data_IF_645237298196
#
_entry.id   IF_645237298196
#
_cell.length_a   1.000
_cell.length_b   1.000
_cell.length_c   1.000
_cell.angle_alpha   90.00
_cell.angle_beta   90.00
_cell.angle_gamma   90.00
#
_symmetry.space_group_name_H-M   'P 1'
#
loop_
_entity.id
_entity.type
_entity.pdbx_description
1 polymer ?
#
# COMPACT_ATOMS: atom_id res chain seq x y z
N UNK A 1 -3.34 -19.74 -5.51
CA UNK A 1 -2.15 -18.67 -5.70
C UNK A 1 -1.24 -18.73 -4.11
N UNK A 2 0.56 -18.06 -3.93
CA UNK A 2 0.90 -18.14 -3.01
C UNK A 2 0.65 -15.94 -2.87
N UNK A 3 0.13 -16.31 -0.97
CA UNK A 3 -0.04 -15.30 -0.60
C UNK A 3 1.50 -13.91 -0.97
N UNK A 4 0.86 -12.79 -1.39
CA UNK A 4 1.56 -11.63 -1.64
C UNK A 4 1.80 -10.65 -0.89
N UNK A 5 3.25 -10.54 -0.65
CA UNK A 5 3.70 -9.92 0.42
C UNK A 5 3.86 -8.08 0.04
N UNK A 6 3.81 -7.47 0.76
CA UNK A 6 3.37 -5.75 0.88
C UNK A 6 4.30 -5.27 1.40
N UNK A 7 5.20 -4.59 1.58
CA UNK A 7 5.65 -3.91 2.77
C UNK A 7 5.45 -2.61 2.97
N UNK A 8 5.73 -1.75 3.91
CA UNK A 8 5.54 -0.46 5.06
C UNK A 8 6.75 0.16 5.20
N UNK A 9 6.75 1.30 4.83
CA UNK A 9 7.99 2.39 5.24
C UNK A 9 8.00 2.43 6.57
N UNK A 10 9.14 2.15 7.65
CA UNK A 10 9.33 2.26 8.96
C UNK A 10 8.62 4.33 8.97
N UNK A 11 8.15 4.77 10.20
CA UNK A 11 8.05 5.65 10.48
C UNK A 11 8.84 6.78 10.70
N UNK A 12 10.52 6.03 10.40
CA UNK A 12 11.54 6.92 10.48
C UNK A 12 13.02 6.30 9.75
N UNK A 13 13.51 7.02 9.25
CA UNK A 13 14.45 6.52 7.76
C UNK A 13 15.26 7.91 7.85
N UNK A 14 16.57 7.73 7.56
CA UNK A 14 17.57 8.78 7.46
C UNK A 14 17.27 9.11 5.26
N UNK A 15 17.36 8.04 4.75
CA UNK A 15 17.80 8.51 3.11
C UNK A 15 17.14 6.86 2.76
N UNK A 16 17.15 6.80 0.98
CA UNK A 16 16.46 6.13 0.14
C UNK A 16 17.23 4.97 0.44
N UNK A 17 18.63 4.97 0.54
CA UNK A 17 19.87 3.63 1.13
C UNK A 17 19.15 2.93 2.01
N UNK A 18 18.61 2.99 3.10
CA UNK A 18 18.26 2.42 4.62
C UNK A 18 16.94 2.09 4.08
N UNK A 19 16.17 2.16 3.24
CA UNK A 19 14.53 1.86 3.25
C UNK A 19 15.02 0.16 1.79
N UNK A 20 15.89 0.72 1.16
CA UNK A 20 16.49 -0.12 0.60
C UNK A 20 17.25 -1.49 0.72
N UNK A 21 18.07 -0.90 1.82
CA UNK A 21 18.42 -2.20 2.67
C UNK A 21 17.91 -2.88 3.59
N UNK A 22 16.68 -2.11 4.01
CA UNK A 22 15.57 -2.70 5.00
C UNK A 22 14.93 -4.07 3.81
N UNK A 23 14.05 -3.27 2.57
CA UNK A 23 13.54 -4.25 1.67
C UNK A 23 14.47 -5.41 1.59
N UNK A 24 15.69 -5.27 0.98
CA UNK A 24 16.97 -6.34 1.06
C UNK A 24 16.57 -7.30 1.66
N UNK A 25 16.87 -6.87 2.97
CA UNK A 25 17.11 -7.59 4.20
C UNK A 25 16.18 -8.23 4.39
N UNK A 26 14.65 -7.58 4.12
CA UNK A 26 13.65 -8.42 4.36
C UNK A 26 13.44 -9.63 3.77
N UNK A 27 13.38 -9.04 2.31
CA UNK A 27 13.58 -10.30 0.90
C UNK A 27 14.15 -11.12 0.58
N UNK A 28 15.32 -11.19 1.82
CA UNK A 28 15.85 -12.36 1.74
C UNK A 28 15.31 -13.92 1.75
N UNK A 29 14.51 -14.45 2.65
CA UNK A 29 13.60 -15.11 2.69
C UNK A 29 11.78 -15.17 2.11
N UNK A 30 11.86 -14.50 1.64
CA UNK A 30 10.66 -13.99 1.09
C UNK A 30 10.59 -12.78 -0.18
N UNK A 31 9.65 -13.45 -1.29
CA UNK A 31 9.47 -12.50 -2.55
C UNK A 31 8.50 -11.13 -1.82
N UNK A 32 9.01 -10.00 -1.69
CA UNK A 32 8.18 -8.73 -1.97
C UNK A 32 7.36 -8.36 -3.00
N UNK A 33 6.11 -8.00 -2.98
CA UNK A 33 5.16 -7.48 -4.76
C UNK A 33 4.92 -6.07 -4.17
N UNK A 34 4.88 -5.47 -3.33
CA UNK A 34 4.75 -4.28 -3.09
C UNK A 34 5.41 -3.37 -1.98
N UNK A 35 5.70 -2.19 -2.15
CA UNK A 35 6.22 -1.27 -0.93
C UNK A 35 4.99 0.15 -1.15
N UNK A 36 4.87 0.33 0.27
CA UNK A 36 4.05 1.34 0.66
C UNK A 36 4.89 2.44 1.41
N UNK A 37 5.02 3.50 0.62
CA UNK A 37 5.74 4.72 1.00
C UNK A 37 4.89 5.68 2.04
N UNK A 38 5.03 5.54 3.33
CA UNK A 38 4.19 6.51 4.14
C UNK A 38 5.54 8.21 4.61
N UNK A 39 4.77 8.91 4.24
CA UNK A 39 5.30 10.25 5.00
C UNK A 39 5.42 10.20 5.87
N UNK A 40 6.72 10.29 6.56
CA UNK A 40 6.63 10.82 8.48
C UNK A 40 6.36 11.86 8.89
N UNK A 41 5.28 11.82 9.83
CA UNK A 41 4.80 12.96 10.60
C UNK A 41 5.77 14.47 10.44
N UNK A 42 5.70 15.55 9.57
CA UNK A 42 6.45 17.19 9.96
C UNK A 42 7.51 16.42 8.95
N UNK A 43 7.49 15.61 8.03
CA UNK A 43 8.39 15.34 7.03
C UNK A 43 8.50 16.64 6.16
N UNK A 44 10.21 16.84 5.59
CA UNK A 44 10.44 18.13 4.52
C UNK A 44 9.89 17.68 3.19
N UNK A 45 8.77 18.43 2.90
CA UNK A 45 8.46 17.45 1.57
C UNK A 45 9.48 17.43 0.76
N UNK A 46 10.32 18.52 0.13
CA UNK A 46 11.41 18.16 -0.81
C UNK A 46 12.58 17.47 -0.29
N UNK A 47 13.04 17.17 1.06
CA UNK A 47 13.90 15.86 0.87
C UNK A 47 13.49 14.71 0.66
N UNK A 48 11.68 14.39 1.31
CA UNK A 48 11.17 13.31 0.53
C UNK A 48 11.14 12.86 -0.64
N UNK A 49 11.06 13.70 -1.64
CA UNK A 49 10.86 14.15 -3.27
C UNK A 49 12.39 13.12 -3.40
N UNK A 50 13.14 14.12 -3.19
CA UNK A 50 14.62 13.43 -3.29
C UNK A 50 14.98 11.69 -2.49
N UNK A 51 14.34 11.30 -1.73
CA UNK A 51 14.35 9.98 -1.21
C UNK A 51 13.71 9.46 -2.47
N UNK A 52 12.71 9.47 -2.90
CA UNK A 52 11.49 9.15 -3.79
C UNK A 52 11.93 8.56 -5.05
N UNK A 53 12.90 9.88 -6.06
CA UNK A 53 12.98 9.72 -6.85
C UNK A 53 14.37 8.60 -6.99
N UNK A 54 15.27 8.07 -6.00
CA UNK A 54 16.11 7.26 -5.74
C UNK A 54 15.32 5.89 -5.11
N UNK A 55 14.77 5.96 -4.60
CA UNK A 55 13.67 4.62 -4.04
C UNK A 55 13.00 3.96 -5.22
N UNK A 56 12.02 4.58 -5.99
CA UNK A 56 10.95 4.20 -6.93
C UNK A 56 11.66 3.27 -8.02
N UNK A 57 12.61 3.75 -8.83
CA UNK A 57 13.11 3.12 -9.55
C UNK A 57 13.95 2.09 -9.23
N UNK A 58 14.36 1.74 -8.54
CA UNK A 58 15.65 1.09 -7.52
C UNK A 58 14.28 -0.40 -7.12
N UNK A 59 13.29 -0.02 -6.40
CA UNK A 59 12.51 -1.33 -6.63
C UNK A 59 11.56 -2.15 -7.69
N UNK A 60 11.28 -0.81 -8.02
CA UNK A 60 10.41 -0.83 -9.17
C UNK A 60 11.45 -2.09 -11.13
N UNK A 61 13.02 -1.85 -10.64
CA UNK A 61 14.13 -2.56 -11.67
C UNK A 61 13.83 -3.90 -10.56
N UNK A 62 13.30 -4.15 -9.21
CA UNK A 62 12.91 -5.82 -8.70
C UNK A 62 11.58 -6.36 -8.79
N UNK A 63 10.94 -5.64 -9.85
CA UNK A 63 9.84 -5.44 -9.89
C UNK A 63 8.89 -5.62 -8.62
N UNK A 64 9.32 -4.63 -7.51
CA UNK A 64 8.47 -4.47 -6.42
C UNK A 64 7.67 -3.06 -6.72
N UNK A 65 6.65 -3.51 -6.96
CA UNK A 65 5.54 -2.05 -7.01
C UNK A 65 5.37 -1.08 -6.06
N UNK A 66 5.83 0.19 -6.05
CA UNK A 66 5.59 1.20 -5.52
C UNK A 66 4.65 2.06 -5.01
N UNK A 67 4.22 2.31 -4.20
CA UNK A 67 2.76 2.76 -3.85
C UNK A 67 3.07 3.69 -3.03
N UNK A 68 2.18 4.93 -3.19
CA UNK A 68 2.50 6.19 -2.03
C UNK A 68 0.85 6.60 -1.11
N UNK A 69 1.34 6.61 0.19
CA UNK A 69 0.16 6.79 0.86
C UNK A 69 -0.32 8.69 0.42
N UNK A 70 -1.49 8.86 0.68
CA UNK A 70 -2.34 9.68 0.90
C UNK A 70 -2.11 11.08 -0.43
N UNK A 71 -0.73 11.00 -0.51
CA UNK A 71 -0.51 12.36 -1.66
C UNK A 71 -0.48 11.61 -3.24
N UNK A 72 -1.40 11.87 -3.94
CA UNK A 72 -2.03 11.39 -5.18
C UNK A 72 -0.99 12.29 -6.47
N UNK A 73 -1.05 13.63 -6.10
CA UNK A 73 -0.39 14.25 -7.13
C UNK A 73 1.20 14.01 -7.18
N UNK A 74 1.76 13.75 -5.93
CA UNK A 74 3.21 13.22 -5.94
C UNK A 74 3.16 11.88 -6.58
N UNK A 75 2.29 10.78 -6.28
CA UNK A 75 2.56 9.59 -7.07
C UNK A 75 2.52 9.75 -8.18
N UNK A 76 2.10 10.59 -9.06
CA UNK A 76 1.76 10.66 -10.46
C UNK A 76 2.81 11.16 -10.95
N UNK A 77 3.38 12.57 -9.94
CA UNK A 77 4.70 12.88 -10.71
C UNK A 77 5.88 12.27 -10.68
N UNK A 78 5.81 11.16 -9.39
CA UNK A 78 6.87 10.75 -9.38
C UNK A 78 7.13 9.67 -9.86
N UNK A 79 5.89 9.14 -11.30
CA UNK A 79 5.83 7.54 -11.23
C UNK A 79 5.56 6.48 -10.26
N UNK A 80 5.07 6.19 -9.28
CA UNK A 80 4.60 5.52 -8.49
C UNK A 80 3.46 4.51 -9.12
N UNK A 81 3.67 3.04 -9.17
CA UNK A 81 2.47 2.07 -9.46
C UNK A 81 1.12 2.31 -9.31
N UNK A 82 1.07 3.12 -8.12
CA UNK A 82 -0.43 3.67 -7.44
C UNK A 82 -0.42 4.53 -6.12
N UNK A 83 -1.17 4.11 -5.47
CA UNK A 83 -1.52 5.22 -4.22
C UNK A 83 -2.74 4.17 -3.15
N UNK A 84 -2.09 4.67 -1.69
CA UNK A 84 -3.17 4.24 -0.74
C UNK A 84 -4.14 5.20 -0.02
N UNK A 85 -5.14 5.42 -0.43
CA UNK A 85 -5.82 6.48 0.28
C UNK A 85 -6.85 6.32 1.05
N UNK A 86 -7.39 6.66 2.49
CA UNK A 86 -8.62 6.20 3.36
C UNK A 86 -9.95 6.27 2.86
N UNK A 87 -10.88 5.78 2.48
CA UNK A 87 -12.09 6.38 1.88
C UNK A 87 -12.61 7.51 2.22
N UNK A 88 -13.30 8.10 1.23
CA UNK A 88 -13.87 9.16 0.76
C UNK A 88 -15.04 9.10 0.32
N UNK A 89 -15.92 10.12 0.36
CA UNK A 89 -17.75 9.65 -0.71
C UNK A 89 -17.45 9.53 -2.38
N UNK A 90 -15.85 10.59 -2.71
CA UNK A 90 -15.60 10.84 -3.98
C UNK A 90 -14.71 10.36 -4.70
N UNK A 91 -13.98 8.70 -4.13
CA UNK A 91 -13.76 7.53 -5.00
C UNK A 91 -13.93 7.85 -6.77
N UNK A 92 -14.68 7.96 -6.81
CA UNK A 92 -15.01 7.85 -8.51
C UNK A 92 -14.65 8.93 -9.37
N UNK A 93 -14.39 9.72 -8.88
CA UNK A 93 -13.75 11.43 -9.42
C UNK A 93 -11.99 11.02 -9.40
N UNK A 94 -11.40 10.66 -8.10
CA UNK A 94 -10.10 10.16 -7.40
C UNK A 94 -9.65 9.40 -8.78
N UNK A 95 -10.53 7.84 -9.04
CA UNK A 95 -10.24 6.78 -10.11
C UNK A 95 -10.09 7.28 -11.55
N UNK A 96 -11.40 8.54 -11.98
CA UNK A 96 -10.72 9.13 -13.48
C UNK A 96 -9.39 9.81 -13.22
N UNK A 97 -8.66 10.24 -12.10
CA UNK A 97 -7.85 11.61 -12.46
C UNK A 97 -7.02 9.97 -12.36
N UNK A 98 -6.75 8.98 -12.31
CA UNK A 98 -5.45 8.42 -12.10
C UNK A 98 -5.67 6.68 -12.58
N UNK A 99 -6.16 7.14 -13.81
CA UNK A 99 -7.07 5.59 -14.56
C UNK A 99 -5.51 4.54 -14.92
N UNK A 100 -3.83 4.87 -14.76
CA UNK A 100 -3.25 4.34 -15.04
C UNK A 100 -2.59 3.94 -13.92
N UNK A 101 -2.59 4.24 -12.85
CA UNK A 101 -2.01 3.82 -11.43
C UNK A 101 -3.11 2.84 -10.74
N UNK A 102 -2.56 2.10 -9.63
CA UNK A 102 -3.01 1.20 -8.86
C UNK A 102 -3.79 2.34 -7.31
N UNK A 103 -5.14 1.78 -6.93
CA UNK A 103 -5.89 2.40 -6.42
C UNK A 103 -6.33 2.14 -5.29
N UNK A 104 -5.18 1.76 -4.13
CA UNK A 104 -5.97 1.25 -2.87
C UNK A 104 -7.07 1.99 -1.74
N UNK A 105 -7.90 1.48 -1.11
CA UNK A 105 -8.68 2.25 -0.16
C UNK A 105 -8.41 1.33 0.84
N UNK A 106 -8.09 2.45 2.17
CA UNK A 106 -8.49 1.54 3.33
C UNK A 106 -9.94 2.18 3.84
N UNK A 107 -10.75 1.50 4.29
CA UNK A 107 -12.28 1.59 4.90
C UNK A 107 -11.84 0.71 6.23
N UNK A 108 -13.04 1.71 6.99
CA UNK A 108 -13.86 1.03 8.52
C UNK A 108 -14.63 0.50 8.80
N UNK A 109 -15.59 0.22 7.58
CA UNK A 109 -16.80 -0.36 7.47
C UNK A 109 -16.92 -1.59 6.46
N UNK A 110 -16.99 -2.16 6.54
CA UNK A 110 -18.13 -3.19 4.83
C UNK A 110 -18.82 -2.07 4.16
N UNK A 111 -19.36 -1.41 4.80
CA UNK A 111 -20.42 -0.69 3.86
C UNK A 111 -19.39 0.19 2.83
N UNK A 112 -18.15 1.30 3.42
CA UNK A 112 -17.32 1.90 2.55
C UNK A 112 -16.53 0.94 2.05
N UNK A 113 -16.51 -0.08 1.99
CA UNK A 113 -15.43 -0.93 1.41
C UNK A 113 -16.22 -1.61 -0.01
N UNK A 114 -17.29 -1.78 0.04
CA UNK A 114 -18.48 -2.23 -0.93
C UNK A 114 -18.18 -0.85 -2.00
N UNK A 115 -18.62 0.42 -1.54
CA UNK A 115 -18.93 1.57 -2.26
C UNK A 115 -17.32 1.84 -2.77
N UNK A 116 -16.31 1.74 -2.17
CA UNK A 116 -15.25 1.78 -2.27
C UNK A 116 -14.79 0.55 -3.85
N UNK A 117 -14.85 -0.94 -3.71
CA UNK A 117 -14.79 -1.43 -5.05
C UNK A 117 -15.79 -0.93 -6.28
N UNK A 118 -16.92 -0.90 -5.62
CA UNK A 118 -17.78 0.17 -6.81
C UNK A 118 -17.24 1.34 -7.41
N UNK A 119 -16.57 2.16 -6.51
CA UNK A 119 -15.71 3.10 -7.75
C UNK A 119 -14.57 3.10 -7.84
N UNK A 120 -13.84 1.56 -8.19
CA UNK A 120 -12.69 1.29 -8.52
C UNK A 120 -11.47 0.93 -8.34
N UNK A 121 -11.71 0.97 -7.14
CA UNK A 121 -10.38 0.51 -6.02
C UNK A 121 -9.91 -0.89 -6.70
N UNK A 122 -8.37 -0.83 -6.54
CA UNK A 122 -7.64 -1.99 -7.02
C UNK A 122 -7.62 -2.81 -5.99
N UNK A 123 -7.12 -2.54 -4.94
CA UNK A 123 -7.51 -3.39 -3.49
C UNK A 123 -8.08 -2.89 -2.39
N UNK A 124 -8.55 -3.36 -1.47
CA UNK A 124 -9.14 -2.91 -0.25
C UNK A 124 -8.17 -3.49 0.61
N UNK A 125 -8.08 -2.54 1.77
CA UNK A 125 -7.69 -2.95 2.86
C UNK A 125 -8.85 -2.45 4.00
N UNK A 126 -8.57 -2.70 5.33
CA UNK A 126 -9.62 -2.16 6.08
C UNK A 126 -8.61 -1.69 7.93
N UNK A 127 -9.05 -0.80 8.50
CA UNK A 127 -8.68 -0.46 9.52
C UNK A 127 -9.65 -0.38 10.76
N UNK A 128 -9.61 -0.55 11.88
CA UNK A 128 -10.08 0.01 13.14
C UNK A 128 -10.19 -1.83 13.99
N UNK A 129 -10.56 -1.61 14.69
CA UNK A 129 -10.73 -3.07 15.52
C UNK A 129 -11.27 -4.27 14.65
N UNK A 130 -11.88 -4.13 14.13
CA UNK A 130 -12.49 -5.39 13.29
C UNK A 130 -12.01 -5.71 11.91
N UNK A 131 -10.67 -5.23 12.06
CA UNK A 131 -9.52 -5.22 10.78
C UNK A 131 -9.50 -6.96 10.52
N UNK A 132 -9.48 -7.81 10.78
CA UNK A 132 -8.96 -8.95 10.62
C UNK A 132 -10.06 -9.64 10.25
N UNK A 133 -11.77 -9.64 10.96
CA UNK A 133 -13.05 -9.74 10.65
C UNK A 133 -13.43 -9.87 9.19
N UNK A 134 -13.65 -8.33 9.07
CA UNK A 134 -13.65 -7.52 7.88
C UNK A 134 -13.08 -8.02 6.40
N UNK A 135 -11.33 -8.44 6.79
CA UNK A 135 -10.89 -8.38 5.41
C UNK A 135 -10.89 -9.51 5.48
N UNK A 136 -11.20 -10.66 6.17
CA UNK A 136 -11.49 -12.39 5.89
C UNK A 136 -12.66 -12.43 5.18
N UNK A 137 -13.90 -11.34 5.88
CA UNK A 137 -15.18 -11.56 4.95
C UNK A 137 -15.06 -10.95 3.33
N UNK A 138 -14.45 -9.71 3.08
CA UNK A 138 -14.06 -9.45 1.52
C UNK A 138 -13.45 -10.19 1.01
N UNK A 139 -12.18 -10.91 1.44
CA UNK A 139 -11.49 -12.01 1.08
C UNK A 139 -12.00 -13.09 0.28
N UNK A 140 -13.65 -13.69 1.11
CA UNK A 140 -13.64 -14.61 0.69
C UNK A 140 -15.14 -14.33 0.19
N UNK A 141 -15.48 -13.19 -0.25
CA UNK A 141 -16.83 -12.61 -0.73
C UNK A 141 -16.66 -11.71 -2.04
N UNK A 142 -15.99 -11.47 -2.62
CA UNK A 142 -15.22 -10.60 -3.55
C UNK A 142 -13.98 -10.57 -3.87
N UNK A 143 -13.85 -10.33 -5.13
CA UNK A 143 -12.99 -10.56 -6.33
C UNK A 143 -12.14 -9.28 -6.34
N UNK A 144 -12.58 -8.40 -6.09
CA UNK A 144 -11.19 -7.48 -4.92
C UNK A 144 -10.03 -7.60 -4.47
N UNK A 145 -8.84 -7.64 -5.01
CA UNK A 145 -7.43 -8.31 -3.76
C UNK A 145 -7.72 -7.33 -1.97
N UNK A 146 -7.91 -8.54 -1.40
CA UNK A 146 -7.85 -7.90 0.26
C UNK A 146 -6.39 -7.66 0.15
N UNK A 147 -6.40 -6.57 1.25
CA UNK A 147 -5.11 -6.38 1.90
C UNK A 147 -5.32 -6.24 3.67
N UNK A 148 -4.26 -7.53 3.95
CA UNK A 148 -4.58 -7.08 5.60
C UNK A 148 -3.03 -6.68 5.94
N UNK A 149 -3.13 -5.63 7.20
CA UNK A 149 -2.12 -4.96 7.78
C UNK A 149 -1.84 -6.45 8.78
N UNK A 150 -0.47 -6.64 8.65
CA UNK A 150 -0.16 -8.14 9.64
C UNK A 150 -0.51 -7.75 11.17
N UNK A 151 -1.57 -8.94 11.92
CA UNK A 151 -1.76 -8.93 13.09
C UNK A 151 -1.22 -9.55 13.79
N UNK A 152 -0.19 -10.91 12.88
CA UNK A 152 0.48 -11.46 14.09
C UNK A 152 0.00 -12.85 13.74
N UNK A 153 -1.25 -12.93 13.21
CA UNK A 153 -2.23 -14.21 13.03
C UNK A 153 -1.95 -14.29 11.37
N UNK A 154 -1.23 -15.79 11.64
CA UNK A 154 -1.94 -16.31 10.14
C UNK A 154 -3.07 -16.11 9.42
N UNK A 155 -2.95 -15.77 8.39
CA UNK A 155 -4.23 -15.43 7.61
C UNK A 155 -3.94 -15.84 6.06
N UNK A 156 -4.06 -17.36 5.65
CA UNK A 156 -4.12 -17.95 4.12
C UNK A 156 -4.83 -17.73 3.46
N UNK A 157 -6.06 -16.86 3.78
CA UNK A 157 -7.24 -16.64 2.72
C UNK A 157 -7.51 -15.20 2.36
N UNK A 158 -6.30 -14.09 2.26
CA UNK A 158 -6.39 -12.91 2.35
C UNK A 158 -5.57 -12.90 0.96
N UNK A 159 -5.25 -12.09 -0.09
CA UNK A 159 -4.63 -11.66 -1.21
C UNK A 159 -3.15 -11.50 -0.79
N UNK A 160 -2.95 -10.72 -0.03
CA UNK A 160 -1.67 -9.76 0.94
C UNK A 160 -1.93 -9.56 1.95
N UNK A 161 -0.85 -9.77 2.91
CA UNK A 161 -0.14 -9.22 3.80
C UNK A 161 1.18 -8.19 3.81
N UNK A 162 0.53 -6.60 4.67
CA UNK A 162 1.16 -5.55 4.65
C UNK A 162 1.73 -5.89 5.65
N UNK A 163 3.48 -5.51 5.65
CA UNK A 163 4.00 -5.55 7.27
C UNK A 163 4.81 -4.35 7.15
N UNK A 164 4.80 -3.57 8.27
CA UNK A 164 5.66 -2.34 8.34
C UNK A 164 7.03 -3.09 8.74
N UNK A 165 8.11 -2.74 8.12
CA UNK A 165 9.86 -2.70 8.51
C UNK A 165 10.33 -1.82 9.10
N UNK A 166 11.65 -2.36 9.99
CA UNK A 166 12.16 -1.89 10.49
C UNK A 166 13.73 -1.25 9.34
N UNK A 167 14.55 -0.30 9.76
CA UNK A 167 15.60 0.16 9.41
C UNK A 167 16.83 0.14 10.34
#
# INVERSE_FOLDING_TARGET
>A
MKQGLYLISPDTFENAADLLNAVKNFAKDQTVDAFLYTFPDGADKNGHLNVLKKLIPALQAQNIAVLLKDDVDTAVKTGCDGVQVDYAPHLSELRKKIPDIALGVVCSSRHEAMTAGEAGADYIAFSGENILQNTLWWAELFNVPAVLVDTGTPCPNVDFIAKKISV
#
